data_IF_735570613760
#
_entry.id   IF_735570613760
#
_cell.length_a   1.000
_cell.length_b   1.000
_cell.length_c   1.000
_cell.angle_alpha   90.00
_cell.angle_beta   90.00
_cell.angle_gamma   90.00
#
_symmetry.space_group_name_H-M   'P 1'
#
loop_
_entity.id
_entity.type
_entity.pdbx_description
1 polymer ?
#
# COMPACT_ATOMS: atom_id res chain seq x y z
N UNK A 1 -0.36 -6.00 -31.54
CA UNK A 1 -0.44 -6.81 -32.44
C UNK A 1 1.04 -8.04 -32.26
N UNK A 2 0.66 -9.06 -32.20
CA UNK A 2 2.01 -10.40 -31.59
C UNK A 2 2.79 -10.14 -32.99
N UNK A 3 3.62 -10.36 -33.16
CA UNK A 3 4.77 -11.08 -34.34
C UNK A 3 3.75 -12.00 -35.48
N UNK A 4 3.12 -12.64 -34.67
CA UNK A 4 2.19 -13.97 -35.27
C UNK A 4 1.36 -13.38 -35.87
N UNK A 5 0.64 -12.50 -35.81
CA UNK A 5 -0.53 -11.94 -36.04
C UNK A 5 -0.14 -10.59 -37.03
N UNK A 6 0.74 -10.09 -37.05
CA UNK A 6 0.75 -9.16 -37.99
C UNK A 6 1.17 -10.02 -39.06
N UNK A 7 2.48 -10.80 -39.10
CA UNK A 7 2.72 -11.86 -40.13
C UNK A 7 1.66 -12.32 -40.77
N UNK A 8 0.84 -12.87 -40.22
CA UNK A 8 -0.58 -13.51 -40.83
C UNK A 8 -1.41 -12.71 -41.59
N UNK A 9 -1.19 -11.54 -41.46
CA UNK A 9 -1.72 -10.37 -41.77
C UNK A 9 -1.65 -10.32 -42.86
N UNK A 10 0.31 -9.95 -42.94
CA UNK A 10 1.17 -9.57 -44.00
C UNK A 10 1.75 -10.75 -44.50
N UNK A 11 1.33 -11.92 -44.77
CA UNK A 11 1.98 -12.90 -45.83
C UNK A 11 1.60 -12.66 -47.21
N UNK A 12 2.58 -12.45 -47.85
CA UNK A 12 2.46 -12.10 -49.67
C UNK A 12 1.90 -13.56 -50.38
N UNK A 13 0.72 -13.11 -50.48
CA UNK A 13 0.12 -13.73 -51.22
C UNK A 13 0.03 -14.52 -52.55
N UNK A 14 1.63 -14.10 -52.72
CA UNK A 14 2.32 -14.69 -54.02
C UNK A 14 2.85 -15.99 -54.25
N UNK A 15 3.57 -16.27 -52.98
CA UNK A 15 4.81 -17.16 -52.50
C UNK A 15 4.06 -18.34 -52.23
N UNK A 16 3.13 -18.61 -51.79
CA UNK A 16 1.90 -19.60 -50.78
C UNK A 16 0.70 -19.86 -51.57
N UNK A 17 0.40 -20.83 -51.50
CA UNK A 17 -1.06 -21.47 -51.99
C UNK A 17 -2.05 -20.90 -50.92
N UNK A 18 -3.06 -20.10 -51.44
CA UNK A 18 -3.84 -19.94 -50.62
C UNK A 18 -4.98 -21.07 -49.80
N UNK A 19 -4.76 -22.10 -50.29
CA UNK A 19 -4.69 -23.31 -49.29
C UNK A 19 -4.04 -23.07 -47.75
N UNK A 20 -3.03 -23.24 -48.30
CA UNK A 20 -1.68 -23.21 -46.95
C UNK A 20 -1.88 -21.71 -45.73
N UNK A 21 -2.15 -20.89 -46.74
CA UNK A 21 -2.25 -19.63 -45.56
C UNK A 21 -3.85 -19.81 -44.42
N UNK A 22 -4.38 -20.08 -45.69
CA UNK A 22 -6.10 -20.70 -44.50
C UNK A 22 -6.01 -21.98 -43.44
N UNK A 23 -4.65 -22.93 -43.92
CA UNK A 23 -4.78 -23.88 -43.08
C UNK A 23 -4.22 -23.23 -41.88
N UNK A 24 -3.02 -22.42 -41.82
CA UNK A 24 -2.19 -22.16 -41.05
C UNK A 24 -3.17 -21.08 -39.83
N UNK A 25 -4.26 -20.03 -40.77
CA UNK A 25 -4.85 -19.21 -40.20
C UNK A 25 -5.79 -19.68 -38.82
N UNK A 26 -6.13 -21.06 -39.53
CA UNK A 26 -6.92 -22.03 -38.75
C UNK A 26 -6.17 -22.61 -37.23
N UNK A 27 -4.76 -22.78 -37.84
CA UNK A 27 -4.52 -23.75 -36.38
C UNK A 27 -3.77 -22.58 -35.54
N UNK A 28 -3.12 -21.83 -36.09
CA UNK A 28 -3.35 -20.44 -35.31
C UNK A 28 -4.36 -20.04 -34.36
N UNK A 29 -5.62 -19.81 -35.08
CA UNK A 29 -6.46 -19.42 -34.32
C UNK A 29 -6.87 -20.67 -33.13
N UNK A 30 -6.59 -22.07 -33.83
CA UNK A 30 -7.37 -23.32 -32.82
C UNK A 30 -6.60 -23.16 -31.81
N UNK A 31 -4.72 -23.29 -31.70
CA UNK A 31 -4.01 -22.51 -30.59
C UNK A 31 -4.63 -21.69 -29.46
N UNK A 32 -4.97 -20.78 -30.19
CA UNK A 32 -5.36 -19.07 -29.35
C UNK A 32 -6.30 -19.71 -28.50
N UNK A 33 -7.42 -20.84 -29.27
CA UNK A 33 -8.58 -20.98 -28.27
C UNK A 33 -8.02 -22.13 -27.42
N UNK A 34 -7.29 -22.93 -27.48
CA UNK A 34 -6.83 -23.88 -26.55
C UNK A 34 -5.79 -23.29 -25.60
N UNK A 35 -4.94 -21.95 -25.88
CA UNK A 35 -4.49 -21.38 -24.75
C UNK A 35 -5.36 -20.71 -23.96
N UNK A 36 -6.57 -19.72 -24.62
CA UNK A 36 -7.80 -19.40 -23.83
C UNK A 36 -8.23 -20.10 -22.92
N UNK A 37 -8.24 -21.64 -23.36
CA UNK A 37 -9.09 -22.73 -22.53
C UNK A 37 -8.41 -23.33 -21.64
N UNK A 38 -7.21 -23.34 -21.68
CA UNK A 38 -6.12 -23.53 -20.89
C UNK A 38 -6.20 -22.75 -19.94
N UNK A 39 -5.65 -21.34 -20.62
CA UNK A 39 -5.93 -20.12 -18.94
C UNK A 39 -6.84 -20.31 -18.64
N UNK A 40 -7.83 -20.39 -18.64
CA UNK A 40 -9.34 -20.73 -18.32
C UNK A 40 -9.42 -21.61 -16.82
N UNK A 41 -8.83 -22.90 -17.28
CA UNK A 41 -8.62 -24.52 -16.70
C UNK A 41 -7.33 -24.46 -15.60
N UNK A 42 -6.60 -23.25 -16.27
CA UNK A 42 -5.37 -23.36 -15.22
C UNK A 42 -5.90 -22.74 -13.97
N UNK A 43 -6.66 -21.72 -14.08
CA UNK A 43 -7.91 -21.07 -12.95
C UNK A 43 -7.51 -22.12 -11.64
N UNK A 44 -8.41 -23.07 -11.92
CA UNK A 44 -8.62 -24.11 -10.67
C UNK A 44 -7.13 -25.06 -9.81
N UNK A 45 -5.98 -24.87 -10.62
CA UNK A 45 -5.27 -25.63 -10.54
C UNK A 45 -4.04 -24.88 -10.07
N UNK A 46 -3.69 -23.80 -10.76
CA UNK A 46 -2.45 -22.93 -10.35
C UNK A 46 -2.72 -22.48 -9.28
N UNK A 47 -2.23 -23.23 -7.98
CA UNK A 47 -1.71 -22.70 -6.89
C UNK A 47 -0.28 -21.22 -7.07
N UNK A 48 -0.20 -21.01 -6.26
CA UNK A 48 1.11 -19.42 -6.37
C UNK A 48 2.56 -20.22 -6.43
N UNK A 49 2.24 -21.72 -5.55
CA UNK A 49 3.74 -22.37 -5.82
C UNK A 49 3.88 -22.80 -7.12
N UNK A 50 2.98 -23.64 -7.81
CA UNK A 50 3.06 -23.95 -9.42
C UNK A 50 3.45 -22.63 -10.17
N UNK A 51 2.51 -21.31 -9.73
CA UNK A 51 3.10 -20.62 -10.62
C UNK A 51 4.50 -19.70 -10.75
N UNK A 52 4.86 -19.93 -9.25
CA UNK A 52 6.64 -19.90 -9.10
C UNK A 52 7.25 -21.12 -10.05
N UNK A 53 7.17 -21.89 -9.29
CA UNK A 53 8.15 -23.36 -9.87
C UNK A 53 8.38 -23.03 -11.83
N UNK A 54 7.05 -22.81 -12.02
CA UNK A 54 6.89 -22.67 -13.34
C UNK A 54 7.52 -21.60 -14.33
N UNK A 55 7.73 -20.49 -13.77
CA UNK A 55 7.88 -19.11 -14.64
C UNK A 55 9.51 -19.00 -13.90
N UNK A 56 9.93 -19.27 -12.69
CA UNK A 56 11.33 -19.34 -12.09
C UNK A 56 12.47 -19.50 -13.13
N UNK A 57 12.67 -20.58 -13.70
CA UNK A 57 13.41 -21.02 -14.29
C UNK A 57 13.22 -20.59 -15.97
N UNK A 58 12.54 -19.76 -15.98
CA UNK A 58 11.92 -19.01 -17.16
C UNK A 58 12.53 -17.68 -17.06
N UNK A 59 12.05 -17.61 -16.31
CA UNK A 59 12.61 -15.62 -15.86
C UNK A 59 14.32 -15.74 -15.76
N UNK A 60 14.53 -16.77 -14.91
CA UNK A 60 16.27 -17.15 -14.38
C UNK A 60 16.86 -17.29 -16.01
N UNK A 61 16.48 -18.12 -16.99
CA UNK A 61 17.09 -18.36 -18.22
C UNK A 61 16.96 -17.33 -19.32
N UNK A 62 16.03 -16.43 -19.13
CA UNK A 62 15.55 -14.44 -19.88
C UNK A 62 15.51 -13.37 -18.97
N UNK A 63 16.08 -13.70 -18.18
CA UNK A 63 16.33 -12.23 -17.21
C UNK A 63 16.17 -11.05 -17.60
N UNK A 64 16.47 -10.76 -19.26
CA UNK A 64 16.51 -9.16 -20.02
C UNK A 64 15.15 -9.49 -20.50
N UNK A 65 14.20 -10.51 -20.87
CA UNK A 65 12.85 -10.64 -21.77
C UNK A 65 11.95 -9.85 -20.97
N UNK A 66 11.20 -8.80 -21.28
CA UNK A 66 10.42 -7.88 -20.53
C UNK A 66 9.11 -8.06 -21.01
N UNK A 67 8.42 -9.15 -22.16
CA UNK A 67 7.33 -9.59 -22.13
C UNK A 67 7.03 -10.78 -21.54
N UNK A 68 8.11 -11.68 -20.84
CA UNK A 68 8.42 -12.64 -19.73
C UNK A 68 7.55 -11.83 -19.06
N UNK A 69 8.17 -10.70 -18.33
CA UNK A 69 7.96 -10.00 -17.12
C UNK A 69 6.83 -9.43 -16.64
N UNK A 70 6.14 -9.20 -18.19
CA UNK A 70 4.47 -8.47 -18.14
C UNK A 70 4.02 -9.86 -18.04
N UNK A 71 3.97 -10.60 -18.28
CA UNK A 71 3.50 -12.30 -18.27
C UNK A 71 3.09 -12.49 -17.05
N UNK A 72 4.60 -12.86 -16.36
CA UNK A 72 4.75 -13.25 -14.92
C UNK A 72 3.64 -11.92 -14.24
N UNK A 73 4.08 -10.82 -14.26
CA UNK A 73 3.17 -10.09 -13.65
C UNK A 73 1.37 -9.77 -13.70
N UNK A 74 1.09 -9.98 -14.69
CA UNK A 74 -0.47 -9.75 -15.11
C UNK A 74 -0.86 -10.91 -14.52
N UNK A 75 -0.73 -12.29 -15.02
CA UNK A 75 -0.63 -13.49 -14.20
C UNK A 75 -0.53 -13.85 -12.51
N UNK A 76 0.65 -13.30 -12.16
CA UNK A 76 0.24 -13.57 -10.58
C UNK A 76 -0.45 -11.88 -9.84
N UNK A 77 -0.73 -11.00 -10.35
CA UNK A 77 -1.54 -10.15 -9.67
C UNK A 77 -2.66 -10.92 -10.33
N UNK A 78 -3.28 -11.32 -11.05
CA UNK A 78 -4.75 -12.10 -11.25
C UNK A 78 -4.79 -12.65 -10.17
N UNK A 79 -4.08 -13.71 -9.90
CA UNK A 79 -4.00 -15.15 -9.21
C UNK A 79 -3.56 -14.36 -7.72
N UNK A 80 -3.54 -13.61 -7.46
CA UNK A 80 -3.06 -12.62 -5.77
C UNK A 80 -2.30 -13.33 -5.30
N UNK A 81 -0.98 -13.65 -6.26
CA UNK A 81 0.41 -14.48 -6.33
C UNK A 81 1.26 -13.69 -5.81
N UNK A 82 1.12 -12.36 -5.37
CA UNK A 82 2.62 -11.09 -5.64
C UNK A 82 3.32 -11.43 -4.28
N UNK A 83 3.15 -12.31 -3.50
CA UNK A 83 4.22 -12.73 -2.11
C UNK A 83 5.24 -13.00 -2.78
N UNK A 84 6.14 -13.41 -3.89
CA UNK A 84 7.37 -14.17 -4.23
C UNK A 84 8.22 -13.47 -4.83
N UNK A 85 9.29 -13.67 -4.86
CA UNK A 85 10.73 -12.96 -5.38
C UNK A 85 10.47 -12.91 -6.77
N UNK A 86 10.07 -13.90 -7.58
CA UNK A 86 9.82 -13.82 -9.03
C UNK A 86 9.12 -13.02 -9.62
N UNK A 87 8.24 -12.64 -9.19
CA UNK A 87 7.31 -11.50 -9.04
C UNK A 87 7.45 -9.95 -8.80
N UNK A 88 8.15 -10.05 -7.56
CA UNK A 88 9.06 -8.74 -7.29
C UNK A 88 9.93 -8.27 -8.67
N UNK A 89 11.11 -9.62 -9.05
CA UNK A 89 12.06 -9.23 -10.15
C UNK A 89 11.25 -8.57 -11.67
N UNK A 90 10.47 -9.08 -11.69
CA UNK A 90 9.45 -8.91 -12.81
C UNK A 90 8.66 -7.70 -12.68
N UNK A 91 8.17 -7.36 -11.57
CA UNK A 91 7.97 -6.02 -11.40
C UNK A 91 8.44 -5.02 -11.69
N UNK A 92 9.97 -5.52 -10.93
CA UNK A 92 10.93 -3.95 -10.29
C UNK A 92 11.21 -3.89 -12.03
N UNK A 93 11.19 -4.81 -13.09
CA UNK A 93 11.37 -4.33 -14.61
C UNK A 93 10.24 -3.91 -15.31
N UNK A 94 9.30 -4.69 -14.97
CA UNK A 94 7.89 -3.66 -15.74
C UNK A 94 7.85 -2.03 -15.45
N UNK A 95 8.09 -2.34 -14.27
CA UNK A 95 8.04 -0.81 -13.74
C UNK A 95 9.03 0.01 -13.96
N UNK A 96 10.36 -0.85 -14.06
CA UNK A 96 11.23 0.44 -14.67
C UNK A 96 11.08 1.50 -16.34
N UNK A 97 10.68 -0.12 -17.00
CA UNK A 97 10.18 0.50 -18.19
C UNK A 97 8.95 1.31 -18.55
N UNK A 98 8.21 1.12 -17.70
CA UNK A 98 6.97 1.69 -18.05
C UNK A 98 6.60 2.05 -16.69
N UNK A 99 6.61 3.22 -16.17
CA UNK A 99 6.39 3.24 -14.51
C UNK A 99 4.34 3.83 -14.68
N UNK A 100 3.44 3.01 -13.69
CA UNK A 100 2.42 3.09 -13.50
C UNK A 100 1.92 3.19 -12.20
N UNK A 101 0.67 4.15 -11.71
CA UNK A 101 0.57 4.44 -10.86
C UNK A 101 0.15 3.10 -9.69
N UNK A 102 -0.56 1.84 -10.32
CA UNK A 102 -0.21 0.55 -9.67
C UNK A 102 1.08 -0.15 -9.79
N UNK A 103 1.72 -0.09 -10.60
CA UNK A 103 3.07 -0.95 -10.60
C UNK A 103 3.89 0.16 -9.37
N UNK A 104 4.30 1.35 -9.00
CA UNK A 104 4.62 1.58 -7.94
C UNK A 104 4.08 2.10 -7.03
N UNK A 105 2.90 1.51 -6.66
CA UNK A 105 1.73 1.10 -5.90
C UNK A 105 2.52 -0.47 -4.77
N UNK A 106 2.48 -0.93 -5.91
CA UNK A 106 2.73 -2.98 -5.69
C UNK A 106 4.34 -2.72 -5.57
N UNK A 107 5.21 -1.38 -6.22
CA UNK A 107 6.68 -1.73 -5.73
C UNK A 107 6.96 -1.27 -4.03
N UNK A 108 6.44 -0.51 -4.11
CA UNK A 108 6.22 -0.06 -2.28
C UNK A 108 5.40 -0.77 -1.22
N UNK A 109 4.81 -1.32 -1.58
CA UNK A 109 4.16 -2.60 -0.67
C UNK A 109 4.65 -3.77 -0.89
N UNK A 110 5.39 -3.61 -1.75
CA UNK A 110 6.15 -5.15 -1.97
C UNK A 110 7.63 -5.21 -0.72
N UNK A 111 8.23 -3.67 -1.05
CA UNK A 111 9.20 -2.88 -0.43
C UNK A 111 8.90 -3.37 1.38
N UNK A 112 7.98 -2.80 1.35
CA UNK A 112 7.02 -2.24 3.15
C UNK A 112 7.21 -4.08 3.60
N UNK A 113 6.49 -4.80 2.88
CA UNK A 113 6.84 -6.47 3.08
C UNK A 113 8.11 -7.25 3.39
N UNK A 114 8.74 -6.54 2.96
CA UNK A 114 9.99 -7.29 2.86
C UNK A 114 11.14 -6.14 4.21
N UNK A 115 10.41 -5.04 4.54
CA UNK A 115 10.97 -4.27 6.06
C UNK A 115 12.05 -3.47 4.87
N UNK A 116 11.63 -3.25 3.44
CA UNK A 116 12.83 -1.84 2.73
C UNK A 116 12.40 -0.72 2.81
N UNK A 117 11.95 -0.28 3.51
CA UNK A 117 10.99 1.27 4.02
C UNK A 117 11.86 2.44 3.65
N UNK A 118 13.43 2.45 3.33
CA UNK A 118 14.00 3.55 2.50
C UNK A 118 13.65 3.25 0.84
N UNK A 119 13.88 1.76 0.54
CA UNK A 119 13.48 1.29 -0.72
C UNK A 119 11.66 2.08 -1.40
N UNK A 120 11.07 1.69 -0.13
CA UNK A 120 9.52 1.59 -0.35
C UNK A 120 9.27 3.06 -0.46
N UNK A 121 9.63 4.13 0.37
CA UNK A 121 9.27 5.12 0.40
C UNK A 121 9.16 6.19 -1.54
N UNK A 122 10.12 6.46 -2.23
CA UNK A 122 10.50 6.69 -3.11
C UNK A 122 8.64 6.50 -3.93
N UNK A 123 8.63 4.72 -4.32
CA UNK A 123 8.07 4.10 -5.25
C UNK A 123 6.30 4.35 -4.51
N UNK A 124 6.28 4.78 -3.27
CA UNK A 124 4.81 5.49 -2.39
C UNK A 124 4.79 6.51 -3.12
N UNK A 125 5.94 7.67 -3.14
CA UNK A 125 5.39 8.75 -3.05
C UNK A 125 5.57 8.92 -4.94
N UNK A 126 5.69 7.96 -5.65
CA UNK A 126 5.33 8.36 -7.19
C UNK A 126 4.58 7.67 -7.14
N UNK A 127 3.51 6.51 -6.27
CA UNK A 127 1.95 6.25 -6.81
C UNK A 127 0.73 7.39 -6.38
N UNK A 128 1.42 8.34 -5.11
CA UNK A 128 0.24 9.53 -4.94
C UNK A 128 0.78 10.19 -6.07
N UNK A 129 1.38 10.74 -6.64
CA UNK A 129 1.84 11.21 -7.70
C UNK A 129 1.28 10.86 -8.70
N UNK A 130 1.25 10.05 -8.66
CA UNK A 130 0.63 8.92 -10.60
C UNK A 130 -0.74 8.85 -10.51
N UNK A 131 -1.44 8.60 -9.46
CA UNK A 131 -2.67 8.06 -9.19
C UNK A 131 -3.46 9.34 -9.18
N UNK A 132 -4.40 9.86 -10.02
CA UNK A 132 -5.12 11.06 -10.33
C UNK A 132 -6.43 11.02 -9.19
N UNK A 133 -6.90 12.01 -8.65
CA UNK A 133 -8.08 12.29 -7.80
C UNK A 133 -9.34 11.88 -7.64
N UNK A 134 -9.47 11.45 -9.08
CA UNK A 134 -10.55 10.50 -9.91
C UNK A 134 -10.55 8.81 -9.24
N UNK A 135 -9.56 8.91 -8.87
CA UNK A 135 -9.36 7.58 -8.58
C UNK A 135 -8.88 7.10 -6.85
N UNK A 136 -9.59 8.27 -5.86
CA UNK A 136 -9.42 8.72 -4.58
C UNK A 136 -9.62 7.21 -3.18
N UNK A 137 -9.76 6.04 -3.77
CA UNK A 137 -9.51 5.11 -3.00
C UNK A 137 -7.97 4.01 -3.28
N UNK A 138 -7.99 4.56 -4.38
CA UNK A 138 -6.36 4.06 -4.88
C UNK A 138 -5.48 4.90 -3.82
N UNK A 139 -5.84 6.29 -4.70
CA UNK A 139 -4.49 7.02 -3.93
C UNK A 139 -4.57 7.13 -2.55
N UNK A 140 -5.54 7.42 -2.01
CA UNK A 140 -5.88 7.17 -0.42
C UNK A 140 -5.35 6.40 0.16
N UNK A 141 -5.41 5.01 -0.37
CA UNK A 141 -4.51 3.33 -0.08
C UNK A 141 -2.63 3.85 0.06
N UNK A 142 -2.62 4.37 -0.72
CA UNK A 142 -0.93 4.59 -1.76
C UNK A 142 -0.78 5.61 -0.47
N UNK A 143 -1.22 6.70 -0.11
CA UNK A 143 -0.87 7.83 1.31
C UNK A 143 -1.11 7.29 2.27
N UNK A 144 -2.06 5.70 2.64
CA UNK A 144 -1.54 5.27 4.06
C UNK A 144 -0.56 4.32 4.28
N UNK A 145 -0.18 3.80 3.29
CA UNK A 145 1.47 3.13 3.15
C UNK A 145 2.38 3.56 3.03
N UNK A 146 2.13 5.19 2.45
CA UNK A 146 3.26 6.13 2.60
C UNK A 146 3.48 6.55 4.03
N UNK A 147 2.16 6.88 4.69
CA UNK A 147 2.06 7.12 5.99
C UNK A 147 3.17 6.17 6.90
N UNK A 148 2.49 4.84 7.20
CA UNK A 148 3.16 4.31 7.30
C UNK A 148 4.86 3.43 7.40
N UNK A 149 4.68 3.79 6.09
CA UNK A 149 6.57 3.75 6.02
C UNK A 149 7.27 4.94 6.71
N UNK A 150 6.41 6.22 6.48
CA UNK A 150 7.51 7.07 6.89
C UNK A 150 7.47 7.22 8.25
N UNK A 151 6.17 7.02 8.95
CA UNK A 151 6.41 6.55 10.62
C UNK A 151 7.25 5.55 10.82
N UNK A 152 7.47 4.75 10.48
CA UNK A 152 8.75 3.01 10.63
C UNK A 152 10.10 3.86 10.31
N UNK A 153 10.04 5.10 9.28
CA UNK A 153 11.17 5.78 9.30
C UNK A 153 11.45 6.84 10.00
N UNK A 154 10.63 6.92 11.56
CA UNK A 154 10.57 7.71 12.14
C UNK A 154 10.41 9.78 11.18
N UNK A 155 10.06 9.96 10.32
CA UNK A 155 9.72 11.17 9.40
C UNK A 155 8.28 11.51 9.94
N UNK A 156 8.73 11.99 11.24
CA UNK A 156 6.83 11.93 11.71
C UNK A 156 6.05 12.95 11.44
N UNK A 157 6.61 14.35 10.92
CA UNK A 157 6.37 15.09 10.27
C UNK A 157 5.32 14.65 8.69
N UNK A 158 6.46 14.53 8.03
CA UNK A 158 5.76 13.72 6.72
C UNK A 158 4.66 12.77 6.75
N UNK A 159 5.14 11.59 7.31
CA UNK A 159 3.87 10.90 7.96
C UNK A 159 3.13 11.30 8.15
N UNK A 160 2.36 12.49 9.33
CA UNK A 160 1.17 13.09 9.53
C UNK A 160 0.66 13.61 8.12
N UNK A 161 1.56 14.26 7.89
CA UNK A 161 0.83 14.85 6.52
C UNK A 161 0.50 13.70 5.34
N UNK A 162 1.16 12.77 4.99
CA UNK A 162 0.79 11.32 4.28
C UNK A 162 -0.60 11.15 4.83
N UNK A 163 -1.01 10.94 6.10
CA UNK A 163 -1.78 10.73 6.74
C UNK A 163 -2.96 11.41 6.81
N UNK A 164 -2.71 12.39 6.72
CA UNK A 164 -3.64 13.70 6.83
C UNK A 164 -4.22 13.75 5.11
N UNK A 165 -3.22 13.33 4.25
CA UNK A 165 -4.08 13.00 3.16
C UNK A 165 -4.84 12.06 2.62
N UNK A 166 -4.76 10.95 3.35
CA UNK A 166 -5.46 10.02 3.36
C UNK A 166 -6.81 10.43 3.47
N UNK A 167 -6.97 11.29 4.83
CA UNK A 167 -8.45 11.48 5.10
C UNK A 167 -9.55 12.42 3.66
N UNK A 168 -8.38 12.98 2.91
CA UNK A 168 -8.46 13.71 1.61
C UNK A 168 -9.33 12.76 1.10
N UNK A 169 -9.13 11.47 0.76
CA UNK A 169 -9.60 10.61 -0.27
C UNK A 169 -10.59 9.88 0.30
N UNK A 170 -10.23 9.32 1.73
CA UNK A 170 -11.27 8.23 2.49
C UNK A 170 -11.68 8.64 3.39
N UNK A 171 -12.45 9.60 3.63
CA UNK A 171 -12.82 10.11 4.69
C UNK A 171 -13.14 9.60 5.82
N UNK A 172 -13.24 8.26 6.10
CA UNK A 172 -13.59 7.72 7.14
C UNK A 172 -12.78 6.62 7.31
N UNK A 173 -11.28 6.13 7.12
CA UNK A 173 -10.14 5.82 7.13
C UNK A 173 -9.39 5.83 8.80
N UNK A 174 -10.32 5.09 9.54
CA UNK A 174 -9.74 5.27 10.96
C UNK A 174 -8.10 5.06 10.93
N UNK A 175 -7.75 4.33 10.45
CA UNK A 175 -6.30 4.14 10.56
C UNK A 175 -5.23 5.22 10.19
N UNK A 176 -5.73 6.48 9.43
CA UNK A 176 -5.01 7.56 9.42
C UNK A 176 -4.88 8.36 10.63
N UNK A 177 -5.62 8.20 11.50
CA UNK A 177 -5.78 8.92 13.10
C UNK A 177 -4.94 7.84 13.64
N UNK A 178 -5.07 6.43 13.81
CA UNK A 178 -4.27 5.11 14.45
C UNK A 178 -2.73 5.74 14.08
N UNK A 179 -2.36 5.82 13.14
CA UNK A 179 -0.85 6.51 12.81
C UNK A 179 -0.74 7.59 13.70
N UNK A 180 -1.28 8.78 13.24
CA UNK A 180 -0.68 10.25 13.55
C UNK A 180 -0.75 9.86 15.54
N UNK A 181 -1.81 9.16 15.79
CA UNK A 181 -1.72 9.07 17.61
C UNK A 181 -0.39 7.92 18.33
N UNK A 182 -0.22 6.92 17.23
CA UNK A 182 0.58 6.26 17.44
C UNK A 182 2.15 6.63 17.31
N UNK A 183 2.79 8.04 16.04
CA UNK A 183 3.60 8.96 16.65
C UNK A 183 3.59 9.33 17.52
N UNK A 184 2.32 10.11 17.87
CA UNK A 184 2.31 11.13 19.43
C UNK A 184 2.92 10.42 20.56
N UNK A 185 2.33 8.91 20.86
CA UNK A 185 3.00 8.28 21.83
C UNK A 185 4.55 7.80 21.51
N UNK A 186 4.66 7.30 20.52
CA UNK A 186 6.34 7.15 20.16
C UNK A 186 7.16 8.38 20.82
N UNK A 187 6.75 9.70 20.37
CA UNK A 187 7.57 10.92 20.55
C UNK A 187 6.83 11.29 22.52
N UNK A 188 6.09 11.00 23.11
CA UNK A 188 5.30 11.44 24.08
C UNK A 188 6.52 12.15 25.28
N UNK A 189 7.65 11.65 25.23
CA UNK A 189 8.22 11.67 26.47
C UNK A 189 9.54 13.74 25.81
N UNK A 190 8.98 13.69 24.78
CA UNK A 190 9.51 14.76 23.84
C UNK A 190 8.21 16.11 24.09
N UNK A 191 7.70 15.60 24.19
CA UNK A 191 6.37 16.56 24.11
C UNK A 191 5.58 16.92 25.75
N UNK A 192 6.69 17.31 26.87
CA UNK A 192 6.21 17.30 27.95
C UNK A 192 6.27 18.84 28.44
N UNK A 193 4.87 19.03 29.58
CA UNK A 193 4.78 20.30 29.93
C UNK A 193 4.67 20.28 31.13
N UNK A 194 5.92 20.73 32.33
CA UNK A 194 5.56 20.31 33.79
C UNK A 194 5.79 19.40 34.29
N UNK A 195 6.79 18.11 33.26
CA UNK A 195 7.03 16.56 33.71
C UNK A 195 5.82 15.58 33.18
N UNK A 196 4.85 16.75 32.64
CA UNK A 196 3.51 15.72 32.18
C UNK A 196 3.47 15.93 30.60
N UNK A 197 3.77 14.13 30.35
CA UNK A 197 3.45 13.79 28.75
C UNK A 197 2.17 14.26 28.08
N UNK A 198 2.04 15.02 28.00
CA UNK A 198 0.87 16.03 27.02
C UNK A 198 0.37 15.50 26.17
N UNK A 199 1.39 14.73 24.94
CA UNK A 199 1.24 14.10 24.06
C UNK A 199 0.52 12.74 23.86
N UNK A 200 0.21 11.93 25.51
CA UNK A 200 -0.72 10.83 25.43
C UNK A 200 -2.34 11.64 25.65
N UNK A 201 -2.24 12.68 25.97
CA UNK A 201 -3.48 13.31 25.79
C UNK A 201 -3.98 13.80 24.64
N UNK A 202 -3.28 14.32 23.40
CA UNK A 202 -3.38 14.45 22.35
C UNK A 202 -3.24 13.08 21.08
N UNK A 203 -2.49 12.11 21.82
CA UNK A 203 -2.80 10.65 21.12
C UNK A 203 -4.32 9.96 21.19
N UNK A 204 -4.62 10.55 22.49
CA UNK A 204 -6.40 9.46 22.86
C UNK A 204 -6.84 10.56 22.26
N UNK A 205 -6.83 11.81 21.81
CA UNK A 205 -8.08 12.17 20.96
C UNK A 205 -8.13 11.90 19.68
N UNK A 206 -6.59 11.38 19.06
CA UNK A 206 -6.84 10.72 17.84
C UNK A 206 -6.93 9.80 17.46
N UNK A 207 -7.13 8.95 18.62
CA UNK A 207 -7.46 7.54 18.78
C UNK A 207 -9.18 7.32 19.16
N UNK A 208 -9.54 8.39 19.77
CA UNK A 208 -11.07 8.37 19.79
C UNK A 208 -12.00 8.76 18.39
N UNK A 209 -10.98 9.75 17.94
CA UNK A 209 -11.38 10.05 16.36
C UNK A 209 -11.53 9.14 15.19
N UNK A 210 -10.20 8.41 15.12
CA UNK A 210 -10.47 7.42 14.66
C UNK A 210 -11.85 6.16 14.81
N UNK A 211 -11.99 5.71 16.06
CA UNK A 211 -12.90 5.29 16.13
C UNK A 211 -14.28 5.70 16.05
N UNK A 212 -14.29 6.89 15.79
CA UNK A 212 -15.82 7.71 15.83
C UNK A 212 -16.30 7.59 14.25
N UNK A 213 -15.25 7.93 13.34
CA UNK A 213 -15.44 7.93 12.07
C UNK A 213 -14.90 6.62 10.99
N UNK A 214 -14.63 5.64 11.38
CA UNK A 214 -14.50 4.59 11.11
C UNK A 214 -15.86 3.57 11.04
N UNK A 215 -16.16 2.72 9.93
CA UNK A 215 -17.20 1.48 9.69
C UNK A 215 -16.93 0.57 9.87
N UNK A 216 -15.24 0.30 10.06
CA UNK A 216 -14.81 -0.52 10.76
C UNK A 216 -14.13 -1.70 11.95
N UNK A 217 -15.37 -2.77 12.17
CA UNK A 217 -15.02 -2.76 13.08
C UNK A 217 -13.85 -2.85 13.75
N UNK A 218 -12.32 -3.76 13.18
CA UNK A 218 -11.37 -4.07 13.51
C UNK A 218 -10.36 -2.81 13.60
N UNK A 219 -10.78 -1.40 12.77
CA UNK A 219 -10.04 -0.47 13.22
C UNK A 219 -10.89 0.04 14.41
N UNK A 220 -12.23 -0.02 14.75
CA UNK A 220 -12.78 0.94 16.09
C UNK A 220 -11.59 -0.21 17.12
N UNK A 221 -11.92 -1.18 17.12
CA UNK A 221 -11.50 -2.38 18.39
C UNK A 221 -9.93 -1.84 18.36
N UNK A 222 -8.88 -1.72 17.46
CA UNK A 222 -7.94 -1.40 18.15
C UNK A 222 -7.50 0.00 18.02
N UNK A 223 -8.43 0.79 17.86
CA UNK A 223 -8.56 2.52 18.37
C UNK A 223 -8.62 2.47 19.41
N UNK A 224 -9.92 1.84 20.38
CA UNK A 224 -10.57 1.74 21.23
C UNK A 224 -9.66 0.75 22.38
N UNK A 225 -8.68 0.08 22.00
CA UNK A 225 -7.89 -1.02 23.00
C UNK A 225 -6.52 0.06 23.24
N UNK A 226 -6.03 1.58 22.13
CA UNK A 226 -4.57 2.25 21.90
C UNK A 226 -5.48 3.00 22.88
N UNK A 227 -6.97 3.44 23.10
CA UNK A 227 -7.00 4.90 23.75
C UNK A 227 -6.80 3.90 24.72
N UNK A 228 -7.62 2.77 25.76
CA UNK A 228 -7.66 2.57 26.93
C UNK A 228 -6.31 2.42 27.28
N UNK A 229 -5.38 2.10 26.80
CA UNK A 229 -3.64 1.63 27.06
C UNK A 229 -3.61 2.99 27.47
N UNK A 230 -3.66 3.80 26.62
CA UNK A 230 -2.63 5.36 26.81
C UNK A 230 -3.60 6.18 28.13
N UNK A 231 -4.48 5.98 28.47
CA UNK A 231 -5.29 6.41 29.52
C UNK A 231 -4.50 5.94 31.16
N UNK A 232 -4.31 4.85 30.76
CA UNK A 232 -3.55 4.77 32.10
C UNK A 232 -2.48 4.99 32.37
N UNK A 233 -1.53 5.57 31.28
CA UNK A 233 -0.54 6.98 31.73
C UNK A 233 -0.63 8.24 31.81
N UNK A 234 -2.25 8.46 31.99
CA UNK A 234 -2.60 10.09 32.16
C UNK A 234 -2.04 9.97 33.92
N UNK A 235 -1.75 11.69 34.06
CA UNK A 235 -1.68 11.80 35.70
C UNK A 235 -2.71 11.89 36.30
N UNK A 236 -2.81 11.58 37.92
CA UNK A 236 -3.58 11.25 38.97
C UNK A 236 -4.04 12.52 39.06
N UNK A 237 -5.23 12.66 39.60
CA UNK A 237 -5.46 14.26 39.97
C UNK A 237 -5.00 14.93 40.96
N UNK A 238 -3.83 14.39 41.62
CA UNK A 238 -3.41 14.94 42.70
C UNK A 238 -2.21 16.06 42.00
N UNK A 239 -1.84 15.32 40.89
CA UNK A 239 -0.57 15.65 39.60
C UNK A 239 -0.88 17.23 39.14
N UNK A 240 -2.77 17.02 38.83
CA UNK A 240 -3.22 18.49 37.80
C UNK A 240 -3.26 19.47 39.18
N UNK A 241 -3.44 18.94 40.58
CA UNK A 241 -3.99 20.06 41.58
C UNK A 241 -2.76 20.80 41.76
N UNK A 242 -1.49 19.80 42.01
CA UNK A 242 0.07 20.17 41.99
C UNK A 242 0.36 21.53 41.26
N UNK A 243 -0.17 20.89 39.81
CA UNK A 243 -0.10 22.30 39.12
C UNK A 243 -1.15 23.00 38.34
N UNK A 244 -1.87 23.19 39.36
CA UNK A 244 -3.29 24.20 39.32
C UNK A 244 -3.78 23.93 37.76
N UNK A 245 -3.73 22.60 37.76
CA UNK A 245 -4.68 22.39 36.09
C UNK A 245 -6.16 21.46 36.62
N UNK A 246 -7.02 22.64 35.86
CA UNK A 246 -7.83 22.07 36.21
C UNK A 246 -8.53 21.03 34.75
N UNK A 247 -9.32 19.85 35.22
CA UNK A 247 -9.37 19.03 33.94
C UNK A 247 -10.71 19.40 33.12
N UNK A 248 -10.38 19.07 31.72
CA UNK A 248 -11.32 19.38 31.08
C UNK A 248 -11.09 21.15 29.89
N UNK A 249 -10.16 21.83 30.72
CA UNK A 249 -9.00 22.82 29.98
C UNK A 249 -8.55 22.94 29.00
N UNK A 250 -8.41 23.40 27.79
CA UNK A 250 -7.57 22.83 26.88
C UNK A 250 -6.02 23.01 27.11
N UNK A 251 -5.46 22.82 27.24
CA UNK A 251 -3.99 23.04 26.75
C UNK A 251 -2.93 22.14 25.04
N UNK A 252 -1.79 23.58 25.14
CA UNK A 252 -1.09 22.92 23.75
C UNK A 252 0.13 21.92 24.09
N UNK A 253 -0.23 21.17 23.52
CA UNK A 253 1.00 20.02 23.20
C UNK A 253 2.18 20.99 22.15
N UNK A 254 3.21 21.13 22.85
CA UNK A 254 4.70 21.80 21.93
C UNK A 254 5.42 21.08 20.70
N UNK A 255 6.45 21.21 20.57
CA UNK A 255 7.10 20.69 19.95
C UNK A 255 6.71 20.49 18.36
N UNK A 256 6.67 19.14 17.73
CA UNK A 256 5.95 19.20 16.29
C UNK A 256 5.03 18.39 16.21
N UNK A 257 4.10 18.39 17.46
CA UNK A 257 2.40 17.96 17.74
C UNK A 257 2.35 19.55 17.41
N UNK A 258 2.39 19.89 18.32
CA UNK A 258 1.57 21.59 17.76
C UNK A 258 -0.01 21.38 18.02
N UNK A 259 -0.57 20.83 18.56
CA UNK A 259 -2.30 20.85 18.67
C UNK A 259 -2.52 21.14 20.08
N UNK A 260 -3.88 21.27 19.73
CA UNK A 260 -4.40 21.78 21.89
C UNK A 260 -5.19 20.40 21.19
N UNK A 261 -4.56 20.14 22.70
CA UNK A 261 -5.51 19.06 23.55
C UNK A 261 -6.92 19.46 24.84
N UNK A 262 -7.11 18.06 25.30
CA UNK A 262 -8.06 18.88 26.88
C UNK A 262 -7.13 17.92 28.03
N UNK A 263 -6.90 18.63 29.14
CA UNK A 263 -6.71 18.46 30.39
C UNK A 263 -7.56 16.70 30.95
N UNK A 264 -6.86 15.61 30.83
CA UNK A 264 -7.57 14.44 31.83
C UNK A 264 -7.11 13.95 32.48
N UNK A 265 -7.20 13.26 33.44
CA UNK A 265 -6.68 12.57 34.66
C UNK A 265 -7.26 11.11 34.85
N UNK A 266 -6.36 10.19 35.10
CA UNK A 266 -6.63 8.50 35.29
C UNK A 266 -7.90 8.27 36.37
#
# INVERSE_FOLDING_TARGET
MDIVEYNLEHIDTTAGSASQIKKAKRNYNNFKAVEAYLEKRIENYATCEKLVNYYTPKQEAEPDNLDLAKKIVKFFEMRKCTDSDIYYKALEKVHAEAPTAESALSMGNMAMKRKEYAKAKPYLIQATELFPDSVANKKGAAYLLLAEDLRTLKQYSAARNAALNVLKYKPNEGMAYIIIGDMYVATAKTAQESGINTAYWAAADKYRKAANITNDEKVKKIANQKYASIKKSFPVKQDLFMRNWKEGSPIEVGGWINETTTIRAR
#
